data_IF_899740173032
#
_entry.id   IF_899740173032
#
_cell.length_a   1.000
_cell.length_b   1.000
_cell.length_c   1.000
_cell.angle_alpha   90.00
_cell.angle_beta   90.00
_cell.angle_gamma   90.00
#
_symmetry.space_group_name_H-M   'P 1'
#
loop_
_entity.id
_entity.type
_entity.pdbx_description
1 polymer ?
#
# COMPACT_ATOMS: atom_id res chain seq x y z
N UNK A 1 -13.44 -37.85 19.63
CA UNK A 1 -13.92 -36.51 20.04
C UNK A 1 -13.04 -35.08 20.10
N UNK A 2 -11.65 -35.87 21.08
CA UNK A 2 -10.56 -34.89 21.10
C UNK A 2 -9.89 -34.21 20.33
N UNK A 3 -9.54 -35.17 19.51
CA UNK A 3 -8.89 -34.52 17.65
C UNK A 3 -9.51 -33.93 17.12
N UNK A 4 -11.08 -34.09 16.97
CA UNK A 4 -11.67 -33.30 15.97
C UNK A 4 -11.66 -31.68 16.71
N UNK A 5 -11.92 -31.83 17.82
CA UNK A 5 -12.05 -30.20 18.69
C UNK A 5 -10.86 -29.53 18.75
N UNK A 6 -9.32 -30.05 18.95
CA UNK A 6 -8.58 -29.21 18.68
C UNK A 6 -8.02 -29.10 16.93
N UNK A 7 -8.67 -29.99 15.98
CA UNK A 7 -8.45 -29.47 14.58
C UNK A 7 -9.66 -28.37 14.30
N UNK A 8 -10.59 -28.02 15.04
CA UNK A 8 -11.62 -27.23 15.02
C UNK A 8 -11.48 -25.98 15.39
N UNK A 9 -10.52 -25.91 16.30
CA UNK A 9 -9.51 -24.87 17.39
C UNK A 9 -8.58 -24.27 16.92
N UNK A 10 -7.99 -25.36 16.20
CA UNK A 10 -6.84 -24.55 15.13
C UNK A 10 -7.26 -23.85 13.72
N UNK A 11 -8.60 -24.28 13.07
CA UNK A 11 -9.27 -23.76 11.78
C UNK A 11 -9.55 -22.47 12.30
N UNK A 12 -10.21 -22.01 13.27
CA UNK A 12 -10.68 -20.76 13.99
C UNK A 12 -9.40 -20.36 14.15
N UNK A 13 -8.29 -20.25 14.95
CA UNK A 13 -7.46 -19.62 15.22
C UNK A 13 -6.46 -19.48 14.15
N UNK A 14 -6.46 -19.74 12.80
CA UNK A 14 -5.54 -19.29 11.75
C UNK A 14 -6.56 -18.71 10.91
N UNK A 15 -7.94 -18.52 11.30
CA UNK A 15 -8.72 -17.71 10.04
C UNK A 15 -8.14 -16.27 9.91
N UNK A 16 -8.24 -16.16 8.24
CA UNK A 16 -7.84 -14.62 7.98
C UNK A 16 -8.75 -13.69 8.73
N UNK A 17 -10.34 -14.21 8.79
CA UNK A 17 -11.27 -13.39 9.10
C UNK A 17 -11.28 -13.18 10.42
N UNK A 18 -12.08 -12.14 11.17
CA UNK A 18 -12.45 -12.02 12.80
C UNK A 18 -13.60 -12.94 13.05
N UNK A 19 -13.37 -14.08 14.07
CA UNK A 19 -14.57 -14.90 14.54
C UNK A 19 -14.68 -14.18 15.99
N UNK A 20 -16.11 -14.08 15.88
CA UNK A 20 -16.41 -13.57 17.59
C UNK A 20 -17.96 -14.50 17.86
N UNK A 21 -18.26 -14.57 19.07
CA UNK A 21 -19.55 -15.03 19.44
C UNK A 21 -20.05 -13.76 20.58
N UNK A 22 -20.75 -13.48 20.15
CA UNK A 22 -21.77 -12.52 21.46
C UNK A 22 -22.92 -13.02 22.40
N UNK A 23 -23.05 -12.50 23.11
CA UNK A 23 -24.41 -12.97 24.24
C UNK A 23 -25.18 -11.40 23.39
N UNK A 24 -27.05 -12.17 24.07
CA UNK A 24 -27.48 -11.53 23.08
C UNK A 24 -27.89 -9.93 23.51
N UNK A 25 -27.26 -9.32 24.32
CA UNK A 25 -26.93 -7.82 24.67
C UNK A 25 -25.48 -7.20 23.67
N UNK A 26 -25.04 -8.02 23.35
CA UNK A 26 -24.18 -7.75 22.27
C UNK A 26 -22.47 -7.84 22.88
N UNK A 27 -22.08 -8.23 23.72
CA UNK A 27 -20.78 -8.59 24.71
C UNK A 27 -20.33 -9.64 24.16
N UNK A 28 -18.74 -9.26 24.08
CA UNK A 28 -18.20 -10.39 23.37
C UNK A 28 -18.11 -11.30 24.57
N UNK A 29 -18.42 -12.75 24.44
CA UNK A 29 -17.94 -13.90 25.19
C UNK A 29 -16.57 -14.68 24.28
N UNK A 30 -16.39 -14.29 22.80
CA UNK A 30 -15.25 -15.20 22.21
C UNK A 30 -14.91 -14.57 21.17
N UNK A 31 -13.85 -14.43 21.26
CA UNK A 31 -13.27 -14.13 19.92
C UNK A 31 -11.96 -14.28 19.63
N UNK A 32 -11.35 -14.31 18.07
CA UNK A 32 -10.33 -15.39 17.89
C UNK A 32 -9.28 -14.68 17.68
N UNK A 33 -7.85 -15.25 17.79
CA UNK A 33 -6.28 -14.60 17.59
C UNK A 33 -6.47 -13.00 16.64
N UNK A 34 -7.28 -13.37 15.65
CA UNK A 34 -7.43 -12.52 14.41
C UNK A 34 -7.88 -11.30 14.72
N UNK A 35 -8.90 -10.89 15.58
CA UNK A 35 -9.46 -10.00 16.52
C UNK A 35 -7.90 -8.85 16.63
N UNK A 36 -7.62 -9.41 17.90
CA UNK A 36 -6.19 -8.88 18.34
C UNK A 36 -5.14 -8.21 16.87
N UNK A 37 -4.99 -9.28 16.33
CA UNK A 37 -3.92 -8.91 14.94
C UNK A 37 -4.28 -7.96 14.18
N UNK A 38 -5.40 -7.74 14.11
CA UNK A 38 -6.16 -7.28 12.87
C UNK A 38 -6.09 -5.50 13.28
N UNK A 39 -7.06 -5.21 14.97
CA UNK A 39 -7.45 -4.02 15.40
C UNK A 39 -6.33 -3.75 16.31
N UNK A 40 -5.31 -4.53 16.73
CA UNK A 40 -4.31 -4.28 17.78
C UNK A 40 -4.52 -4.16 19.44
N UNK A 41 -6.30 -4.68 20.22
CA UNK A 41 -6.07 -4.18 21.52
C UNK A 41 -5.91 -5.64 21.59
N UNK A 42 -5.96 -5.64 23.09
CA UNK A 42 -5.32 -7.18 24.13
C UNK A 42 -7.10 -7.71 24.39
N UNK A 43 -6.89 -8.52 24.37
CA UNK A 43 -8.13 -9.51 25.18
C UNK A 43 -8.95 -9.27 26.11
N UNK A 44 -8.40 -8.93 27.09
CA UNK A 44 -8.59 -8.68 28.45
C UNK A 44 -10.00 -7.17 28.35
N UNK A 45 -9.58 -6.10 27.11
CA UNK A 45 -10.03 -4.84 26.84
C UNK A 45 -11.63 -5.20 25.91
N UNK A 46 -11.47 -6.37 25.23
CA UNK A 46 -12.16 -7.24 24.12
C UNK A 46 -13.50 -7.88 24.67
N UNK A 47 -12.81 -9.11 25.58
CA UNK A 47 -13.99 -9.94 26.58
C UNK A 47 -14.79 -9.31 27.20
N UNK A 48 -16.19 -9.59 26.85
CA UNK A 48 -16.84 -9.18 28.53
C UNK A 48 -17.73 -7.51 28.04
N UNK A 49 -16.71 -6.75 26.89
CA UNK A 49 -17.49 -5.54 26.67
C UNK A 49 -18.00 -5.51 25.34
N UNK A 50 -19.06 -4.58 25.06
CA UNK A 50 -20.25 -4.63 24.00
C UNK A 50 -18.88 -4.20 22.62
N UNK A 51 -18.14 -3.43 22.56
CA UNK A 51 -17.20 -2.91 21.23
C UNK A 51 -17.81 -1.96 20.32
N UNK A 52 -19.20 -1.44 20.91
CA UNK A 52 -19.81 -0.47 20.17
C UNK A 52 -19.23 1.15 19.90
N UNK A 53 -18.70 0.92 20.92
CA UNK A 53 -17.24 2.02 20.94
C UNK A 53 -16.33 2.20 19.91
N UNK A 54 -16.32 1.18 19.67
CA UNK A 54 -14.61 0.92 18.72
C UNK A 54 -15.58 0.95 17.02
N UNK A 55 -16.69 0.91 17.08
CA UNK A 55 -17.66 1.23 15.47
C UNK A 55 -17.29 3.05 15.60
N UNK A 56 -17.16 3.26 14.52
CA UNK A 56 -17.33 4.37 13.82
C UNK A 56 -18.77 5.50 14.47
N UNK A 57 -19.23 6.43 15.08
CA UNK A 57 -20.44 7.21 15.13
C UNK A 57 -21.08 6.99 14.01
N UNK A 58 -20.79 7.20 13.09
CA UNK A 58 -21.54 7.33 11.69
C UNK A 58 -22.25 6.07 11.60
N UNK A 59 -21.85 4.79 11.31
CA UNK A 59 -22.04 3.72 11.52
C UNK A 59 -23.04 2.76 12.70
N UNK A 60 -22.77 3.30 13.89
CA UNK A 60 -23.35 2.65 14.84
C UNK A 60 -25.09 2.43 15.03
N UNK A 61 -25.49 3.43 14.38
CA UNK A 61 -27.26 3.68 14.37
C UNK A 61 -27.52 2.62 13.43
N UNK A 62 -27.21 2.20 12.42
CA UNK A 62 -26.73 1.13 11.45
C UNK A 62 -26.49 -0.08 11.90
N UNK A 63 -25.37 -0.12 12.82
CA UNK A 63 -25.34 -1.50 13.23
C UNK A 63 -25.72 -2.57 14.64
N UNK A 64 -26.18 -0.97 15.35
CA UNK A 64 -26.72 -1.97 16.75
C UNK A 64 -28.60 -1.64 16.06
N UNK A 65 -28.79 -1.39 14.74
CA UNK A 65 -30.23 -1.47 14.21
C UNK A 65 -30.54 -2.95 13.82
N UNK A 66 -29.70 -3.17 12.89
CA UNK A 66 -29.50 -4.68 12.44
C UNK A 66 -29.07 -6.24 13.71
N UNK A 67 -29.04 -5.53 14.61
CA UNK A 67 -28.01 -6.44 15.82
C UNK A 67 -29.72 -6.44 15.98
N UNK A 68 -30.15 -5.77 16.92
CA UNK A 68 -31.97 -5.69 17.18
C UNK A 68 -32.59 -6.38 16.30
N UNK A 69 -32.32 -6.20 14.89
CA UNK A 69 -33.33 -7.19 14.00
C UNK A 69 -33.08 -8.14 13.71
N UNK A 70 -31.61 -8.67 14.06
CA UNK A 70 -31.09 -9.95 14.21
C UNK A 70 -31.51 -10.83 15.22
N UNK A 71 -31.83 -10.23 15.87
CA UNK A 71 -31.58 -11.18 17.97
C UNK A 71 -33.05 -11.77 17.79
N UNK A 72 -33.82 -10.51 17.19
CA UNK A 72 -35.66 -11.02 17.68
C UNK A 72 -35.98 -12.61 16.49
N UNK A 73 -35.17 -12.54 15.49
CA UNK A 73 -35.52 -13.98 14.62
C UNK A 73 -34.46 -14.93 14.87
N UNK A 74 -34.59 -16.15 15.65
CA UNK A 74 -33.97 -17.32 15.54
C UNK A 74 -33.58 -18.08 13.98
N UNK A 75 -31.98 -18.13 14.49
CA UNK A 75 -31.45 -18.41 12.79
C UNK A 75 -31.32 -17.62 11.69
N UNK A 76 -31.42 -16.18 11.86
CA UNK A 76 -31.56 -14.92 10.97
C UNK A 76 -30.19 -14.42 10.51
N UNK A 77 -29.81 -14.94 9.45
CA UNK A 77 -28.37 -14.25 8.81
C UNK A 77 -28.35 -12.35 8.59
N UNK A 78 -27.47 -11.50 8.98
CA UNK A 78 -27.85 -10.56 8.01
C UNK A 78 -26.41 -9.75 8.19
N UNK A 79 -25.81 -9.31 7.07
CA UNK A 79 -24.84 -8.70 6.90
C UNK A 79 -24.56 -7.42 6.56
N UNK A 80 -23.82 -6.44 7.56
CA UNK A 80 -23.59 -4.74 7.53
C UNK A 80 -21.92 -4.80 7.13
N UNK A 81 -22.02 -3.48 6.23
CA UNK A 81 -20.28 -2.60 6.23
C UNK A 81 -20.25 -1.51 7.71
N UNK A 82 -18.94 -1.70 8.27
CA UNK A 82 -19.11 -0.62 9.29
C UNK A 82 -17.32 -0.21 9.55
N UNK A 83 -17.41 0.99 9.54
CA UNK A 83 -15.95 1.19 10.31
C UNK A 83 -15.75 0.94 11.65
N UNK A 84 -14.33 0.25 11.80
CA UNK A 84 -14.01 -0.38 13.29
C UNK A 84 -12.49 0.17 13.40
N UNK A 85 -12.56 1.36 14.50
CA UNK A 85 -11.01 1.83 15.31
C UNK A 85 -10.10 0.82 15.67
N UNK A 86 -8.69 1.07 14.66
CA UNK A 86 -7.47 0.57 15.47
C UNK A 86 -6.91 1.04 17.21
N UNK A 87 -6.27 0.19 17.05
CA UNK A 87 -5.94 0.71 18.52
C UNK A 87 -4.78 2.10 18.37
N UNK A 88 -4.51 1.99 17.51
CA UNK A 88 -3.36 3.34 17.10
C UNK A 88 -4.72 4.46 16.63
N UNK A 89 -5.97 4.29 16.83
CA UNK A 89 -6.55 5.20 16.16
C UNK A 89 -7.43 5.67 14.95
N UNK A 90 -6.63 5.15 13.84
CA UNK A 90 -7.40 5.04 12.39
C UNK A 90 -8.53 4.31 12.30
N UNK A 91 -9.53 4.62 11.32
CA UNK A 91 -10.37 3.80 10.72
C UNK A 91 -9.76 2.66 10.04
N UNK A 92 -10.91 0.98 10.00
CA UNK A 92 -10.48 0.08 9.04
C UNK A 92 -11.90 -0.26 8.93
N UNK A 93 -12.65 -0.42 7.47
CA UNK A 93 -13.47 -1.13 6.86
C UNK A 93 -13.78 -2.52 7.06
N UNK A 94 -14.74 -2.81 7.79
CA UNK A 94 -14.82 -4.68 7.90
C UNK A 94 -16.34 -4.45 7.23
N UNK A 95 -16.40 -5.88 6.61
CA UNK A 95 -18.04 -6.28 5.94
C UNK A 95 -18.41 -7.38 7.14
N UNK A 96 -19.46 -7.15 7.27
CA UNK A 96 -19.62 -8.16 8.74
C UNK A 96 -21.15 -8.84 8.70
N UNK A 97 -20.86 -10.14 8.78
CA UNK A 97 -22.00 -11.30 8.64
C UNK A 97 -22.32 -11.75 9.59
N UNK A 98 -23.02 -11.83 10.34
CA UNK A 98 -23.78 -12.11 12.10
C UNK A 98 -25.10 -13.13 11.57
N UNK A 99 -25.12 -14.16 12.67
CA UNK A 99 -26.10 -15.01 12.62
C UNK A 99 -26.53 -15.43 14.01
N UNK A 100 -27.77 -15.58 14.22
CA UNK A 100 -28.32 -15.49 15.46
C UNK A 100 -28.49 -17.28 16.18
N UNK A 101 -27.55 -17.37 16.46
CA UNK A 101 -27.70 -18.78 17.09
C UNK A 101 -28.04 -18.59 18.38
N UNK A 102 -28.61 -17.88 19.16
CA UNK A 102 -28.81 -17.88 20.54
C UNK A 102 -29.71 -18.97 20.92
N UNK A 103 -30.72 -19.84 20.32
CA UNK A 103 -31.68 -20.87 20.44
C UNK A 103 -30.72 -22.14 20.30
N UNK A 104 -29.68 -22.24 19.88
CA UNK A 104 -28.88 -23.18 19.44
C UNK A 104 -28.00 -23.74 20.54
N UNK A 105 -27.69 -25.14 21.05
CA UNK A 105 -27.72 -25.61 22.29
C UNK A 105 -26.54 -25.28 22.78
N UNK A 106 -25.57 -25.49 21.87
CA UNK A 106 -23.82 -25.80 21.95
C UNK A 106 -23.36 -23.69 21.94
N UNK A 107 -24.25 -23.36 21.14
CA UNK A 107 -23.58 -21.72 20.77
C UNK A 107 -24.22 -21.15 21.85
N UNK A 108 -25.57 -20.63 21.61
CA UNK A 108 -25.93 -19.88 22.92
C UNK A 108 -25.87 -18.26 22.17
N UNK A 109 -25.65 -17.77 21.27
CA UNK A 109 -24.95 -16.57 20.94
C UNK A 109 -25.33 -15.96 19.32
N UNK A 110 -24.78 -15.14 19.57
CA UNK A 110 -24.68 -14.56 17.97
C UNK A 110 -23.53 -14.31 17.24
N UNK A 111 -23.37 -15.38 16.24
CA UNK A 111 -22.11 -15.63 15.59
C UNK A 111 -21.24 -14.52 14.78
N UNK A 112 -20.26 -14.04 14.71
CA UNK A 112 -20.09 -12.84 13.55
C UNK A 112 -18.64 -13.47 13.05
N UNK A 113 -18.98 -12.71 11.76
CA UNK A 113 -17.65 -12.70 11.03
C UNK A 113 -17.56 -11.61 10.27
N UNK A 114 -16.34 -11.05 10.64
CA UNK A 114 -15.71 -9.82 9.96
C UNK A 114 -15.00 -10.36 9.08
N UNK A 115 -14.62 -9.41 7.96
CA UNK A 115 -13.56 -9.63 6.87
C UNK A 115 -13.44 -7.78 6.90
N UNK A 116 -12.18 -7.55 7.08
CA UNK A 116 -11.65 -6.69 7.02
C UNK A 116 -11.32 -6.71 5.01
N UNK A 117 -11.89 -5.14 4.59
CA UNK A 117 -12.36 -4.74 3.83
C UNK A 117 -11.22 -3.52 2.97
N UNK A 118 -9.91 -4.13 2.60
CA UNK A 118 -8.69 -3.63 2.10
C UNK A 118 -9.27 -2.64 0.17
N UNK A 119 -10.08 -2.04 0.44
CA UNK A 119 -9.75 -0.99 -0.82
C UNK A 119 -9.32 -0.99 -1.60
N UNK A 120 -9.54 -1.76 -2.59
CA UNK A 120 -8.62 -2.30 -3.73
C UNK A 120 -8.47 -1.31 -4.50
N UNK A 121 -9.33 -0.64 -4.73
CA UNK A 121 -9.11 0.77 -5.79
C UNK A 121 -8.53 1.54 -5.11
N UNK A 122 -8.68 1.68 -3.93
CA UNK A 122 -7.63 3.23 -3.33
C UNK A 122 -6.00 2.57 -3.48
N UNK A 123 -6.06 0.91 -2.74
CA UNK A 123 -4.58 0.38 -3.04
C UNK A 123 -4.07 0.73 -4.66
N UNK A 124 -5.08 0.52 -5.47
CA UNK A 124 -4.44 1.02 -6.93
C UNK A 124 -4.19 1.94 -7.48
N UNK A 125 -5.39 2.82 -7.05
CA UNK A 125 -5.45 4.04 -7.32
C UNK A 125 -3.82 5.10 -7.19
N UNK A 126 -3.60 4.43 -5.47
CA UNK A 126 -1.94 4.66 -4.49
C UNK A 126 -1.26 4.71 -5.54
N UNK A 127 -1.23 3.20 -5.59
CA UNK A 127 -0.07 2.65 -6.69
C UNK A 127 0.36 3.53 -7.97
N UNK A 128 -0.88 3.55 -9.00
CA UNK A 128 -1.36 4.31 -9.87
C UNK A 128 -0.51 5.54 -9.81
N UNK A 129 -0.49 6.54 -8.74
CA UNK A 129 -0.11 7.87 -8.70
C UNK A 129 1.21 7.88 -8.32
N UNK A 130 1.75 6.73 -7.10
CA UNK A 130 3.20 6.69 -7.18
C UNK A 130 4.32 6.26 -8.71
N UNK A 131 3.43 5.47 -9.15
CA UNK A 131 4.14 5.29 -10.58
C UNK A 131 4.39 5.91 -11.42
N UNK A 132 3.09 7.02 -11.22
CA UNK A 132 3.28 8.39 -12.46
C UNK A 132 4.40 9.60 -11.60
N UNK A 133 4.33 9.16 -10.31
CA UNK A 133 5.40 10.26 -9.80
C UNK A 133 6.65 9.53 -9.88
N UNK A 134 6.99 8.59 -9.97
CA UNK A 134 8.20 7.95 -10.37
C UNK A 134 8.79 7.93 -11.39
N UNK A 135 7.77 7.91 -12.55
CA UNK A 135 7.61 8.09 -14.20
C UNK A 135 8.71 9.60 -14.44
N UNK A 136 7.68 10.35 -13.69
CA UNK A 136 8.03 11.98 -13.79
C UNK A 136 9.68 12.41 -13.04
N UNK A 137 9.81 11.45 -11.89
CA UNK A 137 10.86 11.82 -11.51
C UNK A 137 12.47 10.80 -12.32
N UNK A 138 12.19 10.01 -13.04
CA UNK A 138 12.97 9.53 -13.75
C UNK A 138 13.17 10.27 -15.28
N UNK A 139 11.89 10.92 -15.69
CA UNK A 139 12.40 11.84 -16.93
C UNK A 139 12.66 13.17 -16.93
N UNK A 140 12.53 13.46 -15.50
CA UNK A 140 13.91 14.81 -14.74
C UNK A 140 15.26 14.48 -14.60
N UNK A 141 15.32 12.81 -14.67
CA UNK A 141 16.97 13.13 -15.29
C UNK A 141 17.18 13.32 -16.50
N UNK A 142 17.47 14.06 -17.22
CA UNK A 142 18.08 14.43 -18.21
C UNK A 142 19.53 13.65 -18.94
N UNK A 143 18.78 12.41 -19.20
CA UNK A 143 19.84 11.72 -19.68
C UNK A 143 19.86 11.84 -21.48
N UNK A 144 20.98 11.73 -21.87
CA UNK A 144 21.15 11.54 -23.59
C UNK A 144 21.00 10.31 -23.90
N UNK A 145 19.50 9.77 -24.47
CA UNK A 145 19.45 8.78 -25.04
C UNK A 145 19.06 8.79 -26.33
N UNK A 146 19.58 7.95 -26.82
CA UNK A 146 19.54 7.72 -28.69
C UNK A 146 20.34 7.93 -28.92
N UNK A 147 20.47 8.13 -30.65
CA UNK A 147 21.70 8.28 -31.87
C UNK A 147 21.85 9.89 -31.90
N UNK A 148 22.40 10.13 -31.90
CA UNK A 148 22.73 11.90 -32.23
C UNK A 148 23.01 12.10 -33.47
N UNK A 149 22.61 13.02 -34.41
CA UNK A 149 23.22 12.97 -35.74
C UNK A 149 24.36 14.27 -35.90
N UNK A 150 25.33 14.09 -36.15
CA UNK A 150 26.62 14.73 -36.00
C UNK A 150 26.70 15.44 -37.60
N UNK A 151 27.49 16.45 -37.78
CA UNK A 151 28.27 16.59 -38.60
C UNK A 151 29.36 16.10 -38.70
N UNK A 152 29.96 15.40 -40.23
CA UNK A 152 31.38 14.81 -39.76
C UNK A 152 32.66 15.67 -40.05
N UNK A 153 32.20 16.82 -40.32
CA UNK A 153 33.06 18.40 -40.52
C UNK A 153 33.69 18.86 -39.63
N UNK A 154 32.16 19.31 -38.97
CA UNK A 154 32.67 20.22 -37.80
C UNK A 154 31.88 20.06 -36.52
N UNK A 155 31.46 18.85 -36.46
CA UNK A 155 31.64 18.25 -35.06
C UNK A 155 30.04 18.95 -34.73
N UNK A 156 29.41 19.59 -35.35
CA UNK A 156 27.99 20.14 -35.02
C UNK A 156 26.92 19.06 -34.72
N UNK A 157 26.17 19.04 -33.71
CA UNK A 157 25.02 18.07 -33.23
C UNK A 157 23.66 18.90 -34.17
N UNK A 158 22.91 18.18 -34.82
CA UNK A 158 21.44 18.83 -35.50
C UNK A 158 20.14 18.64 -34.72
N UNK A 159 19.68 19.93 -34.34
CA UNK A 159 18.62 19.34 -33.45
C UNK A 159 17.60 18.69 -34.09
N UNK A 160 16.20 18.39 -33.53
CA UNK A 160 14.89 18.16 -33.97
C UNK A 160 14.53 19.30 -34.92
N UNK A 161 14.58 20.71 -34.10
CA UNK A 161 14.29 21.58 -34.94
C UNK A 161 14.82 21.46 -36.79
N UNK A 162 16.10 21.04 -36.71
CA UNK A 162 16.76 20.82 -38.39
C UNK A 162 18.36 22.21 -37.95
N UNK A 163 18.11 22.59 -36.75
CA UNK A 163 18.95 23.78 -36.75
C UNK A 163 20.44 22.92 -36.26
N UNK A 164 21.52 23.61 -36.44
CA UNK A 164 23.14 22.99 -36.24
C UNK A 164 23.61 23.34 -35.04
N UNK A 165 23.99 23.03 -33.59
CA UNK A 165 24.56 23.96 -32.69
C UNK A 165 25.86 23.06 -32.01
N UNK A 166 26.89 24.27 -31.36
CA UNK A 166 28.23 23.46 -30.96
C UNK A 166 27.46 21.98 -30.15
N UNK A 167 28.23 21.01 -30.03
CA UNK A 167 27.95 19.64 -29.19
C UNK A 167 28.16 19.81 -27.56
N UNK A 168 28.66 20.86 -27.06
CA UNK A 168 28.83 21.43 -25.70
C UNK A 168 27.36 21.91 -25.52
N UNK A 169 27.35 23.08 -26.31
CA UNK A 169 26.04 23.56 -26.06
C UNK A 169 24.37 22.72 -26.07
N UNK A 170 24.55 21.61 -26.66
CA UNK A 170 23.49 20.70 -27.22
C UNK A 170 23.81 19.83 -25.62
N UNK A 171 25.01 19.16 -25.16
CA UNK A 171 24.76 18.14 -24.05
C UNK A 171 24.93 19.40 -23.01
N UNK A 172 24.68 20.80 -22.83
CA UNK A 172 24.61 21.19 -21.71
C UNK A 172 23.25 21.51 -21.56
N UNK A 173 22.16 21.80 -22.55
CA UNK A 173 21.35 22.40 -22.47
C UNK A 173 20.24 20.88 -22.36
N UNK A 174 20.83 19.43 -22.37
CA UNK A 174 19.98 18.53 -22.91
C UNK A 174 20.39 17.06 -21.72
N UNK A 175 21.57 17.55 -20.64
CA UNK A 175 21.96 16.77 -19.44
C UNK A 175 22.91 17.84 -18.34
N UNK A 176 22.95 17.23 -17.22
CA UNK A 176 23.48 17.82 -16.15
C UNK A 176 25.12 17.89 -16.23
N UNK A 177 25.85 18.62 -17.57
CA UNK A 177 27.20 18.10 -17.80
C UNK A 177 27.71 19.60 -18.07
N UNK A 178 28.55 19.85 -17.65
CA UNK A 178 29.50 21.33 -17.65
C UNK A 178 30.71 21.16 -18.35
N UNK A 179 30.94 21.80 -19.38
CA UNK A 179 32.62 21.07 -20.08
C UNK A 179 33.69 22.21 -19.59
N UNK A 180 34.76 21.60 -19.31
CA UNK A 180 35.90 22.73 -18.81
C UNK A 180 36.84 22.41 -20.03
N UNK A 181 37.55 23.41 -20.48
CA UNK A 181 38.47 23.28 -21.66
C UNK A 181 39.57 22.60 -20.91
N UNK A 182 40.64 21.72 -21.59
CA UNK A 182 41.86 21.55 -21.92
C UNK A 182 42.85 21.28 -22.75
N UNK A 183 44.24 21.15 -23.11
CA UNK A 183 44.59 20.46 -24.48
C UNK A 183 45.70 19.08 -23.86
N UNK A 184 44.57 17.99 -24.76
CA UNK A 184 45.12 16.72 -24.33
C UNK A 184 46.66 16.46 -25.32
N UNK A 185 47.42 16.05 -24.63
CA UNK A 185 49.19 15.66 -24.82
C UNK A 185 49.68 15.55 -26.19
N UNK A 186 48.62 15.14 -27.69
CA UNK A 186 49.10 14.80 -28.43
C UNK A 186 48.26 16.30 -29.25
N UNK A 187 47.42 17.09 -28.70
CA UNK A 187 47.33 18.22 -29.63
C UNK A 187 48.63 19.51 -28.91
N UNK A 188 49.29 19.23 -27.33
CA UNK A 188 49.79 20.05 -27.39
C UNK A 188 51.34 19.79 -28.12
N UNK A 189 51.38 18.72 -28.29
CA UNK A 189 52.83 18.34 -28.98
C UNK A 189 52.97 18.83 -30.60
N UNK A 190 51.75 19.17 -31.02
CA UNK A 190 51.56 19.21 -32.32
C UNK A 190 51.50 21.06 -32.43
N UNK A 191 51.09 21.56 -31.10
CA UNK A 191 50.52 22.97 -31.25
C UNK A 191 52.02 23.87 -30.77
N UNK A 192 52.24 23.46 -29.80
CA UNK A 192 53.50 23.98 -28.71
C UNK A 192 54.55 22.51 -28.38
N UNK A 193 55.31 22.18 -29.07
CA UNK A 193 56.05 21.40 -29.07
C UNK A 193 56.98 21.55 -28.16
N UNK A 194 57.57 22.96 -27.47
CA UNK A 194 58.37 23.45 -26.89
C UNK A 194 57.91 23.12 -25.76
N UNK A 195 56.19 22.50 -25.33
CA UNK A 195 55.72 22.32 -23.80
C UNK A 195 55.30 21.40 -23.94
N UNK A 196 55.62 19.94 -24.79
CA UNK A 196 55.39 18.97 -24.87
C UNK A 196 55.94 17.93 -23.47
N UNK A 197 54.94 17.34 -22.75
CA UNK A 197 55.39 16.55 -21.94
C UNK A 197 56.66 15.57 -22.43
N UNK A 198 57.55 15.23 -21.82
CA UNK A 198 58.27 13.82 -22.55
C UNK A 198 57.99 12.54 -22.11
N UNK A 199 57.78 11.89 -23.21
CA UNK A 199 57.06 10.93 -23.50
C UNK A 199 58.11 9.89 -22.22
N UNK A 200 57.24 9.12 -21.38
CA UNK A 200 57.09 8.33 -20.44
C UNK A 200 57.30 6.86 -20.97
N UNK A 201 59.09 6.39 -20.65
CA UNK A 201 59.74 5.37 -21.27
C UNK A 201 58.85 4.08 -20.86
#
# INVERSE_FOLDING_TARGET
MQEQDDSFRLLVENSNDILTIREADGRVRYTNPTFYRILGYKQEEIVGSTCFELIHPEDREVVLGALDELVKTPGARDSVQCRARHAEGFWMTFEIVASNLLDHPEVRGVVINGRHIVDREKREARKDQLITELKQTLLGLNTLSGILRICASCKKIQEESGAWQQIEVYVRDHAQVEFSHGICPECTNYWYPEHAPEKPE
#
